data_IF_584115510034
#
_entry.id   IF_584115510034
#
_cell.length_a   1.000
_cell.length_b   1.000
_cell.length_c   1.000
_cell.angle_alpha   90.00
_cell.angle_beta   90.00
_cell.angle_gamma   90.00
#
_symmetry.space_group_name_H-M   'P 1'
#
loop_
_entity.id
_entity.type
_entity.pdbx_description
1 polymer ?
#
# COMPACT_ATOMS: atom_id res chain seq x y z
N UNK A 1 11.85 -34.77 -26.08
CA UNK A 1 12.53 -35.78 -25.10
C UNK A 1 13.49 -34.69 -24.23
N UNK A 2 13.76 -33.98 -25.21
CA UNK A 2 14.92 -33.02 -24.34
C UNK A 2 14.74 -31.63 -23.10
N UNK A 3 13.66 -31.74 -23.14
CA UNK A 3 12.97 -30.38 -21.85
C UNK A 3 13.12 -30.87 -20.30
N UNK A 4 13.03 -32.31 -20.38
CA UNK A 4 13.39 -32.83 -18.78
C UNK A 4 14.58 -32.47 -18.51
N UNK A 5 15.79 -33.47 -19.19
CA UNK A 5 16.96 -33.04 -18.69
C UNK A 5 17.90 -31.78 -18.37
N UNK A 6 17.44 -30.76 -18.59
CA UNK A 6 17.23 -29.38 -18.15
C UNK A 6 17.27 -28.67 -17.05
N UNK A 7 15.65 -29.32 -17.19
CA UNK A 7 14.74 -29.10 -15.66
C UNK A 7 15.51 -30.39 -14.91
N UNK A 8 15.37 -31.10 -14.70
CA UNK A 8 16.74 -32.15 -13.77
C UNK A 8 17.59 -31.48 -13.03
N UNK A 9 18.48 -31.11 -14.44
CA UNK A 9 19.86 -30.10 -13.83
C UNK A 9 19.59 -29.66 -12.85
N UNK A 10 19.24 -28.72 -13.07
CA UNK A 10 18.56 -27.47 -12.62
C UNK A 10 18.38 -27.84 -11.33
N UNK A 11 17.12 -28.44 -11.34
CA UNK A 11 16.49 -28.61 -9.43
C UNK A 11 17.41 -29.99 -8.29
N UNK A 12 18.79 -30.14 -9.65
CA UNK A 12 19.87 -31.24 -8.92
C UNK A 12 20.42 -30.01 -7.86
N UNK A 13 21.29 -28.81 -9.21
CA UNK A 13 22.02 -27.96 -9.05
C UNK A 13 21.47 -26.97 -7.40
N UNK A 14 20.47 -26.53 -7.36
CA UNK A 14 19.86 -26.03 -6.81
C UNK A 14 19.54 -26.65 -5.30
N UNK A 15 19.28 -27.57 -5.53
CA UNK A 15 19.51 -28.60 -3.84
C UNK A 15 20.60 -29.03 -3.49
N UNK A 16 22.06 -28.36 -4.34
CA UNK A 16 23.30 -28.50 -3.26
C UNK A 16 23.09 -27.37 -2.00
N UNK A 17 24.03 -28.40 -1.04
CA UNK A 17 24.04 -27.46 0.48
C UNK A 17 24.24 -26.10 0.74
N UNK A 18 26.04 -25.55 -0.68
CA UNK A 18 26.02 -24.71 -0.77
C UNK A 18 24.95 -23.29 -1.10
N UNK A 19 24.19 -23.51 -2.09
CA UNK A 19 23.24 -23.19 -3.06
C UNK A 19 21.56 -22.99 -2.26
N UNK A 20 21.08 -24.00 -0.86
CA UNK A 20 20.56 -23.95 0.10
C UNK A 20 20.75 -22.96 1.17
N UNK A 21 22.04 -23.45 1.11
CA UNK A 21 22.53 -21.84 2.54
C UNK A 21 22.50 -20.96 1.99
N UNK A 22 23.07 -20.37 0.46
CA UNK A 22 22.91 -19.14 0.35
C UNK A 22 21.61 -18.56 0.47
N UNK A 23 20.25 -19.50 -0.31
CA UNK A 23 19.16 -18.88 -0.44
C UNK A 23 18.35 -18.86 1.22
N UNK A 24 19.05 -19.67 1.65
CA UNK A 24 18.55 -19.43 3.69
C UNK A 24 19.04 -17.86 4.23
N UNK A 25 20.15 -17.28 3.76
CA UNK A 25 20.81 -16.52 4.24
C UNK A 25 20.41 -15.15 3.47
N UNK A 26 19.91 -15.14 1.89
CA UNK A 26 19.47 -14.14 1.52
C UNK A 26 18.26 -13.63 2.17
N UNK A 27 17.01 -15.06 1.98
CA UNK A 27 15.91 -14.92 2.72
C UNK A 27 16.08 -14.33 3.99
N UNK A 28 16.92 -14.53 4.53
CA UNK A 28 17.30 -14.20 6.30
C UNK A 28 17.40 -12.65 6.84
N UNK A 29 17.89 -12.09 5.40
CA UNK A 29 18.36 -11.04 5.37
C UNK A 29 17.38 -9.64 4.89
N UNK A 30 16.58 -10.29 3.56
CA UNK A 30 15.72 -9.69 3.11
C UNK A 30 14.44 -9.45 4.51
N UNK A 31 14.06 -10.66 5.40
CA UNK A 31 13.35 -10.88 6.20
C UNK A 31 13.72 -9.99 7.40
N UNK A 32 14.31 -9.44 7.73
CA UNK A 32 15.45 -8.75 8.75
C UNK A 32 15.09 -7.35 8.41
N UNK A 33 15.28 -7.39 7.04
CA UNK A 33 15.10 -5.40 6.33
C UNK A 33 13.73 -5.08 6.57
N UNK A 34 12.67 -5.99 6.23
CA UNK A 34 11.41 -5.87 6.68
C UNK A 34 10.93 -5.77 7.93
N UNK A 35 11.39 -6.55 8.91
CA UNK A 35 11.29 -6.16 10.14
C UNK A 35 12.05 -4.72 11.13
N UNK A 36 12.97 -4.92 10.22
CA UNK A 36 13.27 -3.33 10.69
C UNK A 36 12.34 -2.12 10.20
N UNK A 37 12.19 -2.31 9.14
CA UNK A 37 10.88 -1.18 8.57
C UNK A 37 10.04 -1.38 9.11
N UNK A 38 9.07 -2.53 9.30
CA UNK A 38 8.11 -2.61 9.82
C UNK A 38 8.06 -2.28 11.34
N UNK A 39 9.55 -1.87 12.43
CA UNK A 39 9.46 -1.60 13.80
C UNK A 39 9.29 0.23 13.64
N UNK A 40 10.19 0.77 12.38
CA UNK A 40 10.32 2.12 12.16
C UNK A 40 8.58 2.56 11.85
N UNK A 41 8.29 2.37 10.59
CA UNK A 41 6.85 2.22 10.78
C UNK A 41 5.95 2.40 11.70
N UNK A 42 5.26 1.15 12.27
CA UNK A 42 4.84 0.95 13.71
C UNK A 42 5.49 2.29 14.73
N UNK A 43 6.13 2.66 14.76
CA UNK A 43 6.80 3.31 15.57
C UNK A 43 6.32 4.99 15.52
N UNK A 44 6.45 4.88 13.75
CA UNK A 44 5.89 6.40 13.31
C UNK A 44 4.22 6.21 13.29
N UNK A 45 3.89 5.84 13.50
CA UNK A 45 2.51 5.43 13.85
C UNK A 45 1.73 5.21 15.10
N UNK A 46 2.70 4.94 15.66
CA UNK A 46 2.64 5.28 17.45
C UNK A 46 2.89 6.76 17.78
N UNK A 47 3.63 7.56 17.25
CA UNK A 47 4.21 8.46 17.41
C UNK A 47 3.08 9.92 17.02
N UNK A 48 3.05 9.17 15.46
CA UNK A 48 2.08 10.24 15.09
C UNK A 48 0.76 10.35 15.77
N UNK A 49 0.15 9.15 16.33
CA UNK A 49 -1.07 8.94 16.96
C UNK A 49 -1.03 9.62 18.31
N UNK A 50 0.54 9.79 18.80
CA UNK A 50 0.47 10.28 20.43
C UNK A 50 0.81 11.63 20.71
N UNK A 51 1.64 12.00 19.49
CA UNK A 51 2.40 13.25 20.01
C UNK A 51 1.85 14.04 18.99
N UNK A 52 1.58 13.79 17.57
CA UNK A 52 0.83 14.87 16.47
C UNK A 52 -0.78 14.96 16.17
N UNK A 53 -1.38 14.04 17.05
CA UNK A 53 -2.88 14.11 17.13
C UNK A 53 -3.27 15.77 17.50
N UNK A 54 -2.69 16.62 17.80
CA UNK A 54 -3.23 18.02 18.43
C UNK A 54 -3.47 18.92 17.44
N UNK A 55 -1.47 18.51 16.90
CA UNK A 55 -1.45 18.99 15.40
C UNK A 55 -1.88 19.11 14.23
N UNK A 56 -2.56 17.80 13.96
CA UNK A 56 -3.37 17.55 12.91
C UNK A 56 -4.46 17.59 12.89
N UNK A 57 -5.72 17.47 14.03
CA UNK A 57 -6.73 18.01 13.66
C UNK A 57 -7.44 19.21 13.58
N UNK A 58 -5.70 20.41 13.61
CA UNK A 58 -6.11 21.59 12.86
C UNK A 58 -5.99 21.69 11.13
N UNK A 59 -5.87 20.55 10.52
CA UNK A 59 -5.74 20.63 9.16
C UNK A 59 -6.74 19.67 8.12
N UNK A 60 -7.08 20.40 7.10
CA UNK A 60 -8.54 20.22 7.17
C UNK A 60 -8.38 18.78 5.73
N UNK A 61 -6.91 18.21 6.00
CA UNK A 61 -6.30 17.07 5.00
C UNK A 61 -6.28 15.80 6.05
N UNK A 62 -6.07 16.17 7.41
CA UNK A 62 -6.03 15.01 8.17
C UNK A 62 -7.44 14.02 8.29
N UNK A 63 -7.16 12.58 7.62
CA UNK A 63 -7.97 11.95 7.72
C UNK A 63 -7.52 10.92 9.23
N UNK A 64 -8.61 11.06 10.50
CA UNK A 64 -8.09 10.07 11.53
C UNK A 64 -7.72 9.14 11.47
N UNK A 65 -8.10 7.98 10.47
CA UNK A 65 -7.97 6.91 9.82
C UNK A 65 -6.22 6.71 9.80
N UNK A 66 -5.67 7.71 9.16
CA UNK A 66 -4.12 7.53 8.64
C UNK A 66 -3.21 7.03 9.02
N UNK A 67 -3.07 7.58 11.04
CA UNK A 67 -2.53 6.96 12.16
C UNK A 67 -3.02 5.30 12.03
N UNK A 68 -4.00 5.27 12.12
CA UNK A 68 -4.38 3.50 12.46
C UNK A 68 -3.78 2.41 11.34
N UNK A 69 -4.27 2.94 9.89
CA UNK A 69 -3.74 2.05 8.60
C UNK A 69 -2.27 1.99 8.88
N UNK A 70 -1.14 3.10 9.35
CA UNK A 70 -0.18 3.06 9.76
C UNK A 70 0.65 1.85 10.52
N UNK A 71 -0.14 2.31 11.35
CA UNK A 71 0.28 1.09 12.84
C UNK A 71 -0.17 -0.42 12.41
N UNK A 72 -1.60 -0.47 11.53
CA UNK A 72 -1.61 -1.97 11.49
C UNK A 72 -0.45 -2.26 10.30
N UNK A 73 -0.67 -1.28 9.30
CA UNK A 73 0.32 -2.14 8.49
C UNK A 73 2.01 -2.22 9.08
N UNK A 74 2.50 -1.84 9.62
CA UNK A 74 3.53 -2.13 10.36
C UNK A 74 3.24 -2.71 11.70
N UNK A 75 2.16 -3.19 12.25
CA UNK A 75 2.39 -4.31 13.06
C UNK A 75 2.47 -5.59 12.09
N UNK A 76 1.59 -5.78 10.65
CA UNK A 76 1.67 -6.71 9.89
C UNK A 76 2.89 -7.06 9.50
N UNK A 77 3.70 -5.97 9.21
CA UNK A 77 4.75 -6.06 8.67
C UNK A 77 5.92 -6.97 9.88
N UNK A 78 5.97 -5.94 11.08
CA UNK A 78 6.40 -6.77 11.90
C UNK A 78 6.23 -8.69 12.60
N UNK A 79 4.73 -8.19 12.30
CA UNK A 79 4.17 -10.43 12.17
C UNK A 79 4.93 -11.04 11.51
N UNK A 80 4.77 -10.98 10.06
CA UNK A 80 5.40 -11.55 9.14
C UNK A 80 7.04 -11.51 9.03
N UNK A 81 7.43 -10.73 9.13
CA UNK A 81 8.88 -10.81 9.08
C UNK A 81 9.95 -11.48 10.44
N UNK A 82 9.30 -11.74 11.25
CA UNK A 82 9.34 -12.33 12.93
C UNK A 82 9.11 -14.07 12.27
N UNK A 83 7.64 -14.05 11.79
CA UNK A 83 7.06 -15.36 11.25
C UNK A 83 8.59 -15.91 10.24
N UNK A 84 8.89 -15.04 9.11
CA UNK A 84 9.52 -15.36 8.24
C UNK A 84 11.40 -15.61 8.82
N UNK A 85 11.52 -14.80 9.43
CA UNK A 85 12.35 -15.57 10.43
C UNK A 85 12.57 -16.72 11.02
N UNK A 86 11.55 -17.46 12.18
CA UNK A 86 11.19 -18.26 12.31
C UNK A 86 11.48 -19.38 11.33
N UNK A 87 10.69 -19.04 10.03
CA UNK A 87 10.40 -20.28 8.83
C UNK A 87 11.48 -20.76 8.09
N UNK A 88 12.78 -20.13 7.92
CA UNK A 88 14.26 -19.83 7.70
C UNK A 88 14.79 -20.79 8.65
N UNK A 89 14.52 -20.39 9.98
CA UNK A 89 15.80 -21.24 10.83
C UNK A 89 14.68 -22.79 11.27
N UNK A 90 13.68 -22.60 11.33
CA UNK A 90 12.68 -24.22 11.36
C UNK A 90 12.50 -25.30 10.55
N UNK A 91 13.35 -24.16 9.16
CA UNK A 91 13.03 -25.62 7.91
C UNK A 91 11.57 -25.94 7.53
N UNK A 92 10.47 -25.67 7.75
CA UNK A 92 8.83 -25.75 7.73
C UNK A 92 8.75 -25.51 6.26
N UNK A 93 8.61 -26.51 5.17
CA UNK A 93 8.30 -26.01 4.23
C UNK A 93 7.35 -25.32 3.78
N UNK A 94 6.15 -26.27 4.61
CA UNK A 94 4.65 -25.24 4.16
C UNK A 94 4.46 -24.22 4.24
N UNK A 95 5.17 -23.35 5.42
CA UNK A 95 5.26 -22.29 6.05
C UNK A 95 5.81 -21.24 4.73
N UNK A 96 7.33 -21.46 3.87
CA UNK A 96 7.58 -21.00 2.82
C UNK A 96 6.93 -21.23 1.47
N UNK A 97 5.99 -22.04 1.36
CA UNK A 97 5.09 -22.00 0.50
C UNK A 97 4.12 -21.00 0.79
N UNK A 98 3.14 -20.91 1.72
CA UNK A 98 2.19 -20.21 2.61
C UNK A 98 2.85 -18.36 2.34
N UNK A 99 4.05 -18.34 2.33
CA UNK A 99 4.54 -16.95 2.30
C UNK A 99 4.88 -16.70 0.93
N UNK A 100 5.54 -17.82 0.11
CA UNK A 100 5.43 -17.15 -1.57
C UNK A 100 4.51 -16.87 -1.88
N UNK A 101 3.21 -17.22 -1.76
CA UNK A 101 2.14 -17.41 -2.02
C UNK A 101 1.07 -15.84 -1.45
N UNK A 102 1.33 -15.64 -0.12
CA UNK A 102 0.81 -14.17 0.56
C UNK A 102 1.97 -13.03 -0.49
N UNK A 103 3.29 -13.29 -0.65
CA UNK A 103 3.57 -12.51 -1.52
C UNK A 103 3.40 -12.15 -2.90
N UNK A 104 3.14 -13.33 -3.65
CA UNK A 104 2.30 -13.21 -4.80
C UNK A 104 0.84 -12.20 -5.22
N UNK A 105 0.16 -12.70 -3.95
CA UNK A 105 -0.74 -12.19 -3.46
C UNK A 105 -0.75 -10.63 -3.55
N UNK A 106 0.18 -9.97 -3.04
CA UNK A 106 0.46 -8.47 -2.47
C UNK A 106 0.68 -8.14 -3.69
N UNK A 107 1.47 -8.36 -4.42
CA UNK A 107 2.21 -8.43 -6.24
C UNK A 107 1.03 -8.12 -6.54
N UNK A 108 -0.14 -8.84 -6.58
CA UNK A 108 -1.48 -8.74 -7.68
C UNK A 108 -2.30 -7.90 -6.88
N UNK A 109 -2.13 -6.76 -6.04
CA UNK A 109 -2.73 -5.90 -4.96
C UNK A 109 -2.08 -4.50 -5.41
N UNK A 110 -1.09 -5.02 -5.59
CA UNK A 110 0.02 -3.80 -6.23
C UNK A 110 -0.07 -3.29 -7.46
N UNK A 111 -0.03 -4.22 -7.89
CA UNK A 111 -0.27 -4.10 -9.43
C UNK A 111 -2.00 -3.24 -9.76
N UNK A 112 -2.98 -4.01 -9.61
CA UNK A 112 -4.18 -3.70 -9.63
C UNK A 112 -4.51 -2.22 -8.88
N UNK A 113 -3.57 -2.01 -7.78
CA UNK A 113 -3.96 -0.82 -7.36
C UNK A 113 -3.43 0.49 -8.25
N UNK A 114 -1.74 -0.18 -8.69
CA UNK A 114 -1.53 1.11 -9.50
C UNK A 114 -1.86 0.98 -11.26
N UNK A 115 -2.44 -0.04 -11.36
CA UNK A 115 -3.56 0.39 -12.87
C UNK A 115 -4.56 1.04 -12.45
N UNK A 116 -5.40 1.11 -11.40
CA UNK A 116 -6.40 1.96 -10.90
C UNK A 116 -5.91 3.27 -10.81
N UNK A 117 -5.06 3.51 -10.07
CA UNK A 117 -4.26 4.93 -9.84
C UNK A 117 -4.29 5.35 -11.20
N UNK A 118 -3.63 4.79 -12.20
CA UNK A 118 -3.08 5.55 -13.14
C UNK A 118 -4.33 5.54 -14.04
N UNK A 119 -5.44 5.24 -14.24
CA UNK A 119 -7.05 5.02 -14.92
C UNK A 119 -7.38 6.88 -14.65
N UNK A 120 -6.92 6.55 -13.05
CA UNK A 120 -7.47 7.81 -12.51
C UNK A 120 -6.22 8.75 -12.13
N UNK A 121 -5.44 9.69 -12.98
CA UNK A 121 -4.60 10.76 -13.08
C UNK A 121 -5.54 11.62 -13.08
N UNK A 122 -6.40 12.32 -12.92
CA UNK A 122 -6.98 13.64 -13.84
C UNK A 122 -8.67 14.70 -13.29
N UNK A 123 -8.85 14.40 -11.99
CA UNK A 123 -9.68 15.42 -11.44
C UNK A 123 -10.19 15.94 -9.90
N UNK A 124 -9.01 16.60 -9.35
CA UNK A 124 -9.48 17.10 -7.73
C UNK A 124 -8.95 18.81 -7.94
N UNK A 125 -9.72 19.63 -8.46
CA UNK A 125 -9.48 21.26 -7.96
C UNK A 125 -11.08 21.01 -7.58
N UNK A 126 -11.27 21.65 -6.82
CA UNK A 126 -12.51 20.32 -6.28
C UNK A 126 -13.52 20.94 -4.24
N UNK A 127 -14.65 20.90 -5.08
CA UNK A 127 -15.76 20.81 -3.24
C UNK A 127 -16.66 18.98 -4.11
N UNK A 128 -16.54 18.52 -3.08
CA UNK A 128 -17.17 16.91 -2.91
C UNK A 128 -15.78 15.94 -4.00
N UNK A 129 -16.32 14.54 -4.41
CA UNK A 129 -15.95 14.02 -5.40
C UNK A 129 -15.77 14.31 -6.34
N UNK A 130 -16.87 14.54 -7.12
CA UNK A 130 -16.87 14.96 -8.50
C UNK A 130 -17.24 16.45 -8.95
N UNK A 131 -17.98 17.11 -7.92
CA UNK A 131 -18.47 18.36 -7.44
C UNK A 131 -19.23 18.87 -6.29
N UNK A 132 -18.94 20.09 -6.20
CA UNK A 132 -19.37 20.34 -4.79
C UNK A 132 -21.25 20.07 -4.22
N UNK A 133 -22.01 19.40 -5.42
CA UNK A 133 -23.33 19.23 -5.28
C UNK A 133 -23.75 17.59 -4.34
N UNK A 134 -22.05 17.11 -4.01
CA UNK A 134 -22.40 15.71 -3.78
C UNK A 134 -22.40 15.99 -2.04
N UNK A 135 -22.63 17.23 -1.44
CA UNK A 135 -22.40 17.21 0.33
C UNK A 135 -24.11 17.29 0.36
N UNK A 136 -25.19 17.50 -0.56
CA UNK A 136 -26.39 18.28 -0.56
C UNK A 136 -27.08 17.05 0.06
N UNK A 137 -26.42 15.94 -0.50
CA UNK A 137 -27.22 14.34 0.14
C UNK A 137 -26.61 13.87 1.92
N UNK A 138 -25.66 14.27 2.02
CA UNK A 138 -25.08 13.77 2.86
C UNK A 138 -25.71 14.75 5.02
N UNK A 139 -25.86 13.79 5.93
CA UNK A 139 -26.13 13.86 6.52
C UNK A 139 -26.27 15.96 6.92
N UNK A 140 -24.57 16.28 6.83
CA UNK A 140 -24.66 17.03 6.97
C UNK A 140 -25.24 18.63 6.59
N UNK A 141 -25.98 18.05 4.79
CA UNK A 141 -26.70 19.33 4.30
C UNK A 141 -28.23 18.91 5.17
N UNK A 142 -28.45 17.80 5.49
CA UNK A 142 -29.67 17.35 6.63
C UNK A 142 -29.79 18.24 7.44
N UNK A 143 -28.90 18.52 8.31
CA UNK A 143 -28.80 19.23 9.77
C UNK A 143 -28.81 20.09 9.76
N UNK A 144 -28.45 21.22 8.03
CA UNK A 144 -28.68 22.52 7.81
C UNK A 144 -30.21 22.44 7.25
N UNK A 145 -30.81 21.64 6.99
CA UNK A 145 -32.13 21.90 6.59
C UNK A 145 -32.74 22.63 5.36
N UNK A 146 -31.37 22.71 4.53
CA UNK A 146 -31.24 23.29 2.78
C UNK A 146 -29.95 22.33 2.13
N UNK A 147 -29.90 23.08 0.62
CA UNK A 147 -28.70 22.30 0.10
C UNK A 147 -27.68 23.01 0.57
N UNK A 148 -26.79 22.33 1.29
CA UNK A 148 -25.44 22.94 2.06
C UNK A 148 -24.29 21.89 1.68
N UNK A 149 -23.06 22.69 1.07
CA UNK A 149 -21.78 22.19 1.38
C UNK A 149 -21.01 22.44 2.21
N UNK A 150 -20.04 21.94 2.80
CA UNK A 150 -18.86 21.98 4.12
C UNK A 150 -18.32 23.04 3.47
N UNK A 151 -17.90 23.91 4.64
CA UNK A 151 -16.89 25.38 4.09
C UNK A 151 -15.49 24.72 3.42
N UNK A 152 -14.95 23.50 3.67
CA UNK A 152 -13.57 23.24 2.82
C UNK A 152 -13.64 23.26 1.28
N UNK A 153 -15.17 23.27 0.64
CA UNK A 153 -15.25 23.56 -0.43
C UNK A 153 -15.17 25.11 -1.04
N UNK A 154 -15.02 25.98 -0.52
CA UNK A 154 -15.05 27.28 -0.88
C UNK A 154 -13.58 27.28 -1.61
N UNK A 155 -14.01 28.24 -2.27
CA UNK A 155 -12.96 29.35 -4.10
C UNK A 155 -12.67 30.57 -3.59
N UNK A 156 -13.54 31.16 -2.50
CA UNK A 156 -13.33 32.44 -2.43
C UNK A 156 -13.76 32.55 -0.51
N UNK A 157 -13.33 33.69 0.27
CA UNK A 157 -13.31 34.33 1.74
C UNK A 157 -14.34 33.94 2.36
N UNK A 158 -14.16 32.64 3.50
CA UNK A 158 -15.04 32.47 3.92
C UNK A 158 -16.33 32.74 5.07
N UNK A 159 -15.91 33.94 4.88
CA UNK A 159 -16.70 35.56 5.47
C UNK A 159 -17.64 35.44 4.65
N UNK A 160 -17.98 35.65 3.15
CA UNK A 160 -18.43 35.56 1.76
C UNK A 160 -19.02 34.28 0.96
N UNK A 161 -18.25 33.42 1.53
CA UNK A 161 -18.59 32.25 0.88
C UNK A 161 -19.76 31.53 1.18
N UNK A 162 -20.83 31.64 0.36
CA UNK A 162 -22.36 31.06 0.51
C UNK A 162 -22.02 29.47 0.79
N UNK A 163 -22.41 29.18 1.38
CA UNK A 163 -22.33 27.42 1.91
C UNK A 163 -23.43 27.14 1.50
N UNK A 164 -24.76 27.42 2.50
CA UNK A 164 -26.39 26.92 2.00
C UNK A 164 -27.15 28.01 1.40
N UNK A 165 -28.25 27.06 0.73
CA UNK A 165 -29.15 28.00 0.11
C UNK A 165 -28.21 28.12 -1.19
N UNK A 166 -27.38 27.35 -1.71
CA UNK A 166 -26.62 27.79 -2.96
C UNK A 166 -27.17 27.36 -4.12
N UNK A 167 -27.41 28.79 -5.02
CA UNK A 167 -28.08 28.57 -6.31
C UNK A 167 -26.41 28.38 -7.46
N UNK A 168 -26.54 28.16 -8.63
CA UNK A 168 -25.70 27.36 -9.75
C UNK A 168 -24.76 28.80 -10.11
N UNK A 169 -25.41 29.98 -10.06
CA UNK A 169 -24.60 31.15 -10.07
C UNK A 169 -23.63 31.68 -9.03
N UNK A 170 -24.56 31.76 -7.88
CA UNK A 170 -23.50 31.19 -6.15
C UNK A 170 -22.22 30.40 -6.07
N UNK A 171 -22.78 29.22 -6.81
CA UNK A 171 -21.77 28.38 -7.05
C UNK A 171 -20.30 28.72 -7.51
N UNK A 172 -20.86 29.29 -9.00
CA UNK A 172 -19.75 29.10 -9.91
C UNK A 172 -18.73 30.72 -9.30
N UNK A 173 -19.33 31.35 -8.34
CA UNK A 173 -18.15 32.89 -8.21
C UNK A 173 -17.60 32.29 -6.94
N UNK A 174 -18.34 31.07 -5.97
CA UNK A 174 -17.99 31.57 -4.39
C UNK A 174 -17.37 30.17 -4.07
N UNK A 175 -17.45 28.72 -4.60
CA UNK A 175 -16.72 27.36 -4.10
C UNK A 175 -16.03 26.75 -5.54
N UNK A 176 -15.38 25.63 -5.40
CA UNK A 176 -14.84 25.32 -6.24
C UNK A 176 -15.44 24.18 -6.90
N UNK A 177 -16.21 24.11 -7.95
CA UNK A 177 -17.15 23.41 -8.31
C UNK A 177 -16.76 22.04 -9.53
N UNK A 178 -15.33 22.11 -9.59
CA UNK A 178 -14.87 21.14 -10.00
C UNK A 178 -14.65 19.82 -8.50
N UNK A 179 -14.54 18.60 -8.83
CA UNK A 179 -14.65 17.68 -7.23
C UNK A 179 -13.34 16.73 -7.66
N UNK A 180 -12.91 15.96 -6.03
CA UNK A 180 -11.81 15.70 -5.50
C UNK A 180 -10.69 14.09 -6.73
N UNK A 181 -10.10 14.34 -7.41
CA UNK A 181 -9.20 13.42 -7.92
C UNK A 181 -8.10 13.70 -9.39
N UNK A 182 -7.08 15.29 -9.05
CA UNK A 182 -6.28 15.89 -9.55
C UNK A 182 -4.79 16.62 -8.59
N UNK A 183 -5.17 17.42 -7.30
CA UNK A 183 -4.26 17.45 -6.37
C UNK A 183 -2.76 16.41 -6.10
N UNK A 184 -3.85 15.42 -5.53
CA UNK A 184 -2.97 14.23 -5.55
C UNK A 184 -2.18 13.83 -6.60
N UNK A 185 -2.63 13.57 -7.89
CA UNK A 185 -2.61 13.63 -9.03
C UNK A 185 -1.40 14.47 -10.09
N UNK A 186 -1.29 16.00 -9.30
CA UNK A 186 -0.54 16.88 -10.00
C UNK A 186 0.75 16.60 -9.20
N UNK A 187 0.66 16.49 -7.60
CA UNK A 187 1.83 15.72 -6.97
C UNK A 187 1.85 14.81 -7.44
N UNK A 188 1.75 13.33 -8.36
CA UNK A 188 1.73 12.08 -8.39
C UNK A 188 2.08 12.54 -10.21
N UNK A 189 2.03 13.09 -11.05
CA UNK A 189 2.21 13.58 -12.21
C UNK A 189 3.85 14.32 -12.47
N UNK A 190 3.74 15.38 -11.14
CA UNK A 190 5.10 16.43 -10.86
C UNK A 190 6.17 15.13 -10.74
N UNK A 191 6.09 14.44 -9.89
CA UNK A 191 6.72 13.24 -9.05
C UNK A 191 6.51 11.92 -9.82
N UNK A 192 5.91 11.25 -10.87
CA UNK A 192 5.51 10.29 -11.58
C UNK A 192 6.63 9.42 -12.10
N UNK A 193 7.87 10.21 -12.07
CA UNK A 193 9.65 9.57 -12.37
C UNK A 193 9.57 8.73 -11.11
N UNK A 194 10.16 9.28 -10.29
CA UNK A 194 10.29 8.26 -9.06
C UNK A 194 9.06 7.86 -8.25
N UNK A 195 8.60 8.07 -8.07
CA UNK A 195 6.69 7.08 -7.43
C UNK A 195 6.68 6.14 -8.33
N UNK A 196 6.69 6.14 -9.70
CA UNK A 196 7.48 5.13 -10.75
C UNK A 196 8.16 3.99 -10.77
N UNK A 197 9.48 4.84 -10.42
CA UNK A 197 10.12 3.89 -9.67
C UNK A 197 10.71 3.30 -8.30
N UNK A 198 10.34 3.96 -7.45
CA UNK A 198 10.34 3.19 -6.23
C UNK A 198 9.24 1.58 -6.73
N UNK A 199 7.89 2.24 -6.71
CA UNK A 199 6.86 0.77 -7.36
C UNK A 199 7.46 -0.02 -8.13
N UNK A 200 8.45 0.21 -9.04
CA UNK A 200 8.62 -0.93 -9.60
C UNK A 200 9.81 -2.15 -9.26
N UNK A 201 10.41 -1.24 -8.30
CA UNK A 201 11.85 -1.77 -7.23
C UNK A 201 10.85 -2.50 -6.36
N UNK A 202 9.93 -1.84 -5.34
CA UNK A 202 9.14 -2.82 -4.99
C UNK A 202 8.87 -4.06 -5.63
N UNK A 203 7.98 -4.16 -6.52
CA UNK A 203 7.57 -4.93 -7.03
C UNK A 203 8.38 -6.06 -7.67
N UNK A 204 9.72 -5.48 -8.31
CA UNK A 204 11.17 -6.36 -8.51
C UNK A 204 11.29 -7.39 -7.46
N UNK A 205 11.56 -6.52 -5.92
CA UNK A 205 11.90 -7.16 -4.58
C UNK A 205 11.44 -8.54 -4.08
N UNK A 206 9.98 -7.68 -4.53
CA UNK A 206 8.90 -8.85 -4.11
C UNK A 206 8.23 -9.92 -4.74
N UNK A 207 8.56 -10.34 -6.25
CA UNK A 207 8.95 -11.39 -7.07
C UNK A 207 9.67 -12.44 -7.01
N UNK A 208 10.95 -11.44 -6.56
CA UNK A 208 12.46 -12.22 -6.44
C UNK A 208 12.24 -12.56 -4.91
N UNK A 209 11.64 -11.99 -4.30
CA UNK A 209 11.48 -12.71 -2.47
C UNK A 209 10.74 -13.97 -2.55
N UNK A 210 9.32 -13.75 -3.61
CA UNK A 210 8.35 -15.01 -3.74
C UNK A 210 9.21 -16.17 -4.39
N UNK A 211 9.82 -16.09 -5.77
CA UNK A 211 10.56 -16.78 -6.35
C UNK A 211 11.55 -17.56 -5.18
N UNK A 212 12.15 -17.09 -4.14
CA UNK A 212 13.43 -17.77 -3.71
C UNK A 212 12.73 -18.52 -2.63
N UNK A 213 11.72 -18.46 -1.85
CA UNK A 213 10.87 -18.85 -1.03
C UNK A 213 9.93 -20.20 -1.35
N UNK A 214 9.75 -19.58 -3.09
CA UNK A 214 8.99 -21.28 -3.76
C UNK A 214 10.16 -22.30 -3.96
N UNK A 215 11.28 -21.72 -4.35
CA UNK A 215 12.24 -22.50 -5.20
C UNK A 215 13.00 -23.12 -3.53
N UNK A 216 13.54 -22.39 -2.56
CA UNK A 216 13.77 -22.90 -1.51
C UNK A 216 12.78 -23.89 -0.62
N UNK A 217 11.34 -23.42 -0.55
CA UNK A 217 10.30 -24.11 -0.35
C UNK A 217 10.46 -25.72 -1.01
N UNK A 218 10.99 -25.74 -2.44
CA UNK A 218 10.79 -27.31 -3.20
C UNK A 218 12.11 -27.77 -2.80
N UNK A 219 13.03 -27.59 -2.58
CA UNK A 219 14.15 -27.83 -2.35
C UNK A 219 14.70 -28.65 -0.80
N UNK A 220 14.32 -28.19 0.16
CA UNK A 220 13.41 -28.56 1.47
C UNK A 220 12.74 -29.85 1.11
N UNK A 221 11.45 -29.48 0.50
CA UNK A 221 10.50 -30.49 0.21
C UNK A 221 11.18 -31.48 -0.19
N UNK A 222 12.24 -31.52 -1.19
CA UNK A 222 12.14 -32.70 -2.26
C UNK A 222 13.81 -33.28 -1.41
N UNK A 223 14.01 -32.98 -0.88
CA UNK A 223 15.48 -33.30 0.37
C UNK A 223 14.49 -34.58 1.59
N UNK A 224 13.28 -34.31 1.90
CA UNK A 224 12.84 -34.84 3.17
C UNK A 224 12.11 -36.05 2.16
N UNK A 225 11.31 -35.72 0.75
CA UNK A 225 11.18 -37.08 -0.11
C UNK A 225 12.63 -38.35 -0.22
N UNK A 226 13.95 -37.60 -0.23
CA UNK A 226 14.78 -38.78 -0.34
C UNK A 226 15.70 -39.06 1.04
N UNK A 227 14.50 -39.19 1.97
CA UNK A 227 14.93 -39.67 3.41
C UNK A 227 14.03 -40.46 3.57
N UNK A 228 12.85 -41.37 2.75
CA UNK A 228 12.41 -42.09 3.06
C UNK A 228 12.56 -43.34 1.33
#
# INVERSE_FOLDING_TARGET
MSSGTNKDRLDSALSTGPVVTCMKTLMMVFNFIFWVTGVVILAIGIWTKVDMYQYLELSSIYQPEAPYILIGVGAVIVLVGSIGCCCTLKGHSLLLYVFSGFLFIVFIVELSAGITLMIYRGKLVCCGINNYTDWYKTPFSKSEGEAAVPLSCCSVDAKRCQTTGLNPHSAAKNIHTQGCHKLVVDFINGNMGPIGGVALGISFFQVLGSLLAFCLAKSITKSKYEQI
#
